data_IF_937238392724
#
_entry.id   IF_937238392724
#
_cell.length_a   1.000
_cell.length_b   1.000
_cell.length_c   1.000
_cell.angle_alpha   90.00
_cell.angle_beta   90.00
_cell.angle_gamma   90.00
#
_symmetry.space_group_name_H-M   'P 1'
#
loop_
_entity.id
_entity.type
_entity.pdbx_description
1 polymer ?
#
# COMPACT_ATOMS: atom_id res chain seq x y z
N UNK A 1 -57.66 45.47 -18.27
CA UNK A 1 -56.65 44.50 -16.63
C UNK A 1 -55.26 45.03 -16.84
N UNK A 2 -54.81 45.45 -16.56
CA UNK A 2 -53.30 45.75 -16.43
C UNK A 2 -52.90 44.59 -15.52
N UNK A 3 -51.99 43.49 -16.10
CA UNK A 3 -51.41 42.45 -15.84
C UNK A 3 -50.37 42.68 -14.46
N UNK A 4 -50.72 42.27 -13.78
CA UNK A 4 -50.10 42.85 -12.23
C UNK A 4 -49.10 41.63 -12.01
N UNK A 5 -48.48 40.95 -12.69
CA UNK A 5 -47.46 40.51 -13.22
C UNK A 5 -46.39 41.45 -13.88
N UNK A 6 -46.56 42.06 -14.98
CA UNK A 6 -45.78 42.70 -15.72
C UNK A 6 -45.26 44.23 -14.93
N UNK A 7 -46.25 44.97 -13.62
CA UNK A 7 -45.53 45.43 -13.11
C UNK A 7 -44.00 45.41 -11.98
N UNK A 8 -43.67 46.76 -13.10
CA UNK A 8 -41.67 46.77 -12.77
C UNK A 8 -41.46 47.34 -11.38
N UNK A 9 -40.67 46.17 -10.90
CA UNK A 9 -40.11 46.94 -9.39
C UNK A 9 -38.57 46.35 -9.59
N UNK A 10 -37.49 47.73 -9.26
CA UNK A 10 -36.39 47.76 -9.35
C UNK A 10 -36.07 47.46 -10.90
N UNK A 11 -36.62 47.53 -11.80
CA UNK A 11 -35.86 47.27 -12.78
C UNK A 11 -36.51 45.49 -13.41
N UNK A 12 -37.15 45.10 -12.69
CA UNK A 12 -37.51 43.98 -12.89
C UNK A 12 -39.07 43.09 -12.86
N UNK A 13 -39.50 42.67 -13.68
CA UNK A 13 -41.31 42.22 -13.56
C UNK A 13 -41.18 41.74 -11.83
N UNK A 14 -42.49 41.87 -11.56
CA UNK A 14 -42.76 41.24 -10.63
C UNK A 14 -42.75 39.90 -10.56
N UNK A 15 -43.08 39.32 -11.88
CA UNK A 15 -43.07 37.83 -11.76
C UNK A 15 -41.65 37.53 -11.61
N UNK A 16 -40.68 38.21 -12.23
CA UNK A 16 -39.25 37.71 -11.80
C UNK A 16 -39.20 37.41 -10.03
N UNK A 17 -39.16 38.44 -9.39
CA UNK A 17 -38.84 38.52 -8.14
C UNK A 17 -39.83 37.40 -7.11
N UNK A 18 -41.24 37.14 -7.75
CA UNK A 18 -42.48 36.08 -7.15
C UNK A 18 -41.17 34.49 -7.58
N UNK A 19 -40.57 34.57 -8.94
CA UNK A 19 -39.98 33.09 -8.85
C UNK A 19 -38.59 33.16 -7.83
N UNK A 20 -37.90 33.73 -8.04
CA UNK A 20 -36.70 33.91 -7.17
C UNK A 20 -36.79 33.44 -5.76
N UNK A 21 -37.83 34.61 -5.27
CA UNK A 21 -38.37 34.03 -3.65
C UNK A 21 -39.04 32.66 -3.66
N UNK A 22 -39.87 32.09 -4.56
CA UNK A 22 -39.91 30.68 -4.72
C UNK A 22 -39.43 29.55 -4.87
N UNK A 23 -38.00 30.18 -5.30
CA UNK A 23 -37.01 29.03 -5.89
C UNK A 23 -36.05 29.04 -4.76
N UNK A 24 -36.02 30.25 -3.50
CA UNK A 24 -35.52 30.24 -2.24
C UNK A 24 -36.03 29.35 -1.24
N UNK A 25 -37.19 29.83 -1.44
CA UNK A 25 -38.18 28.78 -0.53
C UNK A 25 -38.06 27.42 -0.66
N UNK A 26 -38.35 26.96 -1.99
CA UNK A 26 -38.77 25.75 -2.65
C UNK A 26 -37.22 24.84 -1.95
N UNK A 27 -35.90 25.88 -1.93
CA UNK A 27 -34.56 25.50 -1.88
C UNK A 27 -34.50 24.85 -0.30
N UNK A 28 -35.24 25.83 0.67
CA UNK A 28 -35.04 26.17 2.16
C UNK A 28 -35.79 24.71 2.60
N UNK A 29 -36.90 24.66 1.96
CA UNK A 29 -37.99 23.11 2.15
C UNK A 29 -37.30 21.96 1.73
N UNK A 30 -36.83 22.11 0.52
CA UNK A 30 -36.00 20.72 0.32
C UNK A 30 -34.54 20.32 1.38
N UNK A 31 -33.94 21.25 1.57
CA UNK A 31 -32.99 21.61 2.70
C UNK A 31 -33.34 20.46 3.88
N UNK A 32 -34.58 20.65 4.57
CA UNK A 32 -35.30 19.87 5.17
C UNK A 32 -35.74 18.43 5.07
N UNK A 33 -35.87 18.21 4.04
CA UNK A 33 -36.79 16.97 3.30
C UNK A 33 -35.15 16.02 3.09
N UNK A 34 -34.28 16.61 1.95
CA UNK A 34 -33.09 16.36 1.84
C UNK A 34 -32.20 15.95 2.89
N UNK A 35 -32.11 16.80 4.18
CA UNK A 35 -31.69 16.87 5.39
C UNK A 35 -32.14 14.85 6.36
N UNK A 36 -33.17 14.91 6.09
CA UNK A 36 -33.89 13.58 6.48
C UNK A 36 -33.51 12.60 6.03
N UNK A 37 -33.48 12.98 4.28
CA UNK A 37 -33.61 11.43 4.08
C UNK A 37 -31.97 11.05 3.88
N UNK A 38 -30.95 12.12 3.83
CA UNK A 38 -29.96 11.54 3.24
C UNK A 38 -29.46 10.88 4.76
N UNK A 39 -29.66 11.61 5.73
CA UNK A 39 -29.43 11.35 7.40
C UNK A 39 -29.59 9.77 7.39
N UNK A 40 -31.36 9.68 6.80
CA UNK A 40 -31.37 8.01 6.74
C UNK A 40 -30.72 7.41 6.14
N UNK A 41 -30.51 7.36 5.04
CA UNK A 41 -29.48 6.80 3.98
C UNK A 41 -27.74 6.36 4.69
N UNK A 42 -27.67 7.62 5.23
CA UNK A 42 -26.13 7.48 5.51
C UNK A 42 -26.22 6.35 7.17
N UNK A 43 -27.48 6.72 7.94
CA UNK A 43 -26.87 6.52 8.71
C UNK A 43 -26.88 4.64 8.80
N UNK A 44 -28.02 4.24 7.82
CA UNK A 44 -27.90 2.62 7.15
C UNK A 44 -26.53 2.39 6.64
N UNK A 45 -25.80 3.02 6.09
CA UNK A 45 -24.64 2.25 5.69
C UNK A 45 -23.69 2.54 5.93
N UNK A 46 -23.59 3.96 7.51
CA UNK A 46 -22.37 3.57 8.28
C UNK A 46 -22.97 3.07 9.49
N UNK A 47 -24.02 2.39 9.92
CA UNK A 47 -24.20 1.22 10.76
C UNK A 47 -23.93 -0.19 10.20
N UNK A 48 -23.23 -0.65 8.50
CA UNK A 48 -22.91 -1.36 8.11
C UNK A 48 -21.27 -1.24 8.64
N UNK A 49 -20.65 -0.41 8.36
CA UNK A 49 -19.62 -0.26 8.66
C UNK A 49 -19.35 -0.77 10.34
N UNK A 50 -20.16 -0.45 11.14
CA UNK A 50 -19.56 -1.18 12.49
C UNK A 50 -19.24 0.06 13.39
N UNK A 51 -18.71 1.33 12.81
CA UNK A 51 -18.50 2.98 13.79
C UNK A 51 -19.84 3.43 14.38
N UNK A 52 -19.91 3.60 15.79
CA UNK A 52 -20.63 4.11 16.74
C UNK A 52 -20.69 5.36 16.45
N UNK A 53 -20.89 5.80 15.20
CA UNK A 53 -21.19 7.30 15.00
C UNK A 53 -22.43 8.04 15.56
N UNK A 54 -22.37 9.03 16.80
CA UNK A 54 -23.63 9.68 16.69
C UNK A 54 -24.17 10.60 15.51
N UNK A 55 -25.57 10.33 15.34
CA UNK A 55 -26.36 10.70 14.82
C UNK A 55 -25.97 12.24 14.68
N UNK A 56 -25.27 12.98 15.73
CA UNK A 56 -26.18 14.30 15.30
C UNK A 56 -24.58 15.12 15.21
N UNK A 57 -23.46 14.33 15.07
CA UNK A 57 -22.14 14.50 14.61
C UNK A 57 -22.10 14.70 13.10
N UNK A 58 -22.92 13.53 12.87
CA UNK A 58 -23.37 13.57 10.90
C UNK A 58 -24.10 14.93 10.94
N UNK A 59 -25.40 15.02 11.53
CA UNK A 59 -25.97 15.93 10.82
C UNK A 59 -25.45 17.54 10.79
N UNK A 60 -24.64 17.86 11.88
CA UNK A 60 -24.34 19.02 12.14
C UNK A 60 -22.59 19.26 11.17
N UNK A 61 -22.09 17.88 11.37
CA UNK A 61 -20.66 17.92 10.37
C UNK A 61 -21.13 17.98 8.53
N UNK A 62 -22.18 17.26 8.24
CA UNK A 62 -22.39 16.91 7.08
C UNK A 62 -23.35 17.56 6.27
N UNK A 63 -24.62 17.32 6.90
CA UNK A 63 -26.22 17.45 6.36
C UNK A 63 -25.98 19.08 6.46
N UNK A 64 -26.07 19.77 7.51
CA UNK A 64 -26.46 21.19 7.67
C UNK A 64 -25.19 21.94 6.59
N UNK A 65 -24.19 22.05 6.63
CA UNK A 65 -22.95 22.59 5.90
C UNK A 65 -23.83 22.58 4.13
N UNK A 66 -23.86 20.90 3.79
CA UNK A 66 -24.29 21.14 2.32
C UNK A 66 -25.56 21.47 2.38
N UNK A 67 -26.44 21.53 3.27
CA UNK A 67 -27.68 22.30 2.93
C UNK A 67 -27.94 23.85 3.01
N UNK A 68 -26.55 24.12 3.91
CA UNK A 68 -26.55 25.93 4.16
C UNK A 68 -25.69 26.06 2.61
N UNK A 69 -25.21 25.25 2.26
CA UNK A 69 -24.01 25.62 0.65
C UNK A 69 -25.35 25.78 -0.38
N UNK A 70 -26.14 24.93 -0.63
CA UNK A 70 -27.12 24.70 -1.52
C UNK A 70 -28.17 26.04 -1.41
N UNK A 71 -28.30 26.47 -0.12
CA UNK A 71 -29.11 27.22 -0.18
C UNK A 71 -28.25 28.72 -0.93
N UNK A 72 -27.29 29.10 -0.40
CA UNK A 72 -26.72 30.17 -0.60
C UNK A 72 -26.15 29.84 -2.03
N UNK A 73 -26.15 29.02 -2.90
CA UNK A 73 -25.88 28.83 -3.89
C UNK A 73 -26.84 29.19 -4.76
N UNK A 74 -28.27 28.68 -4.60
CA UNK A 74 -29.13 28.58 -5.56
C UNK A 74 -29.66 30.10 -5.03
N UNK A 75 -29.81 30.54 -3.85
CA UNK A 75 -29.82 32.05 -3.89
C UNK A 75 -29.08 33.08 -4.61
N UNK A 76 -27.68 32.97 -5.00
CA UNK A 76 -27.06 33.41 -5.60
C UNK A 76 -27.30 33.77 -6.87
N UNK A 77 -26.97 32.24 -7.63
CA UNK A 77 -27.63 31.99 -8.74
C UNK A 77 -28.96 32.35 -9.53
N UNK A 78 -30.17 32.28 -7.98
CA UNK A 78 -31.03 32.94 -8.48
C UNK A 78 -31.35 34.60 -8.77
N UNK A 79 -30.60 35.23 -8.15
CA UNK A 79 -30.13 36.52 -7.74
C UNK A 79 -29.56 36.72 -9.09
N UNK A 80 -28.43 36.82 -9.53
CA UNK A 80 -27.99 37.04 -11.04
C UNK A 80 -28.77 37.07 -12.11
N UNK A 81 -29.73 35.91 -11.78
CA UNK A 81 -30.86 36.32 -13.04
C UNK A 81 -31.49 37.34 -13.41
N UNK A 82 -31.59 38.33 -12.07
CA UNK A 82 -32.58 39.37 -12.26
C UNK A 82 -31.50 40.52 -12.17
N UNK A 83 -32.05 41.59 -13.97
CA UNK A 83 -31.68 42.66 -13.96
C UNK A 83 -30.98 43.84 -12.79
N UNK A 84 -29.58 43.91 -12.72
CA UNK A 84 -29.15 45.14 -11.76
C UNK A 84 -30.12 46.41 -11.85
N UNK A 85 -30.78 46.66 -10.53
CA UNK A 85 -31.42 47.96 -10.51
C UNK A 85 -30.70 49.20 -10.85
N UNK A 86 -31.37 50.13 -12.18
CA UNK A 86 -30.58 51.34 -12.37
C UNK A 86 -30.29 52.06 -11.13
N UNK A 87 -31.25 52.29 -10.08
CA UNK A 87 -31.37 53.12 -9.04
C UNK A 87 -29.89 52.72 -8.04
N UNK A 88 -29.60 51.76 -8.30
CA UNK A 88 -27.91 51.08 -7.45
C UNK A 88 -27.16 51.28 -8.43
N UNK A 89 -26.86 51.74 -9.99
CA UNK A 89 -25.87 51.75 -10.22
C UNK A 89 -25.04 53.05 -10.07
N UNK A 90 -24.36 53.14 -9.29
CA UNK A 90 -23.29 54.34 -8.56
C UNK A 90 -21.80 54.19 -8.37
N UNK A 91 -20.70 54.90 -8.93
CA UNK A 91 -19.24 54.58 -8.91
C UNK A 91 -18.58 54.86 -7.48
N UNK A 92 -18.07 54.07 -7.07
CA UNK A 92 -17.74 54.66 -5.75
C UNK A 92 -16.16 53.76 -5.74
N UNK A 93 -15.25 55.35 -6.25
CA UNK A 93 -14.24 55.19 -6.53
C UNK A 93 -13.43 54.83 -7.49
N UNK A 94 -14.62 55.23 -8.70
CA UNK A 94 -14.28 54.05 -9.92
C UNK A 94 -14.61 53.03 -10.19
N UNK A 95 -15.06 52.11 -8.97
CA UNK A 95 -15.79 50.86 -9.35
C UNK A 95 -17.34 51.02 -9.05
N UNK A 96 -17.61 50.30 -10.44
CA UNK A 96 -18.98 50.09 -9.88
C UNK A 96 -20.16 49.29 -8.89
N UNK A 97 -20.83 50.19 -8.78
CA UNK A 97 -21.69 48.86 -7.40
C UNK A 97 -21.43 47.25 -7.83
N UNK A 98 -22.15 47.51 -8.97
CA UNK A 98 -22.57 45.75 -9.27
C UNK A 98 -21.12 44.94 -9.04
N UNK A 99 -20.29 45.68 -9.38
CA UNK A 99 -18.72 44.73 -9.68
C UNK A 99 -18.34 44.59 -8.01
N UNK A 100 -18.51 45.19 -6.84
CA UNK A 100 -18.90 45.08 -5.76
C UNK A 100 -19.77 43.79 -5.33
N UNK A 101 -21.17 43.95 -5.42
CA UNK A 101 -21.76 43.03 -4.85
C UNK A 101 -21.78 41.93 -5.52
N UNK A 102 -20.96 41.65 -6.86
CA UNK A 102 -20.76 40.31 -7.50
C UNK A 102 -19.46 39.83 -6.88
N UNK A 103 -18.11 40.87 -6.59
CA UNK A 103 -17.17 40.15 -5.69
C UNK A 103 -17.39 39.55 -4.25
N UNK A 104 -18.33 40.18 -3.38
CA UNK A 104 -19.15 39.98 -2.58
C UNK A 104 -19.84 38.61 -2.21
N UNK A 105 -20.76 38.46 -3.73
CA UNK A 105 -21.38 37.10 -4.33
C UNK A 105 -20.58 36.08 -4.27
N UNK A 106 -19.33 36.48 -4.83
CA UNK A 106 -18.58 35.26 -4.90
C UNK A 106 -17.75 34.69 -3.52
N UNK A 107 -17.06 35.67 -2.89
CA UNK A 107 -16.29 35.78 -1.83
C UNK A 107 -17.53 34.79 -0.63
N UNK A 108 -18.84 35.06 -0.94
CA UNK A 108 -19.71 34.31 0.40
C UNK A 108 -19.84 32.87 -0.28
N UNK A 109 -20.16 32.99 -1.96
CA UNK A 109 -19.98 31.31 -2.37
C UNK A 109 -18.93 30.57 -2.01
N UNK A 110 -17.60 30.96 -2.51
CA UNK A 110 -16.17 30.32 -2.66
C UNK A 110 -16.11 29.94 -0.56
N UNK A 111 -16.41 31.25 0.37
CA UNK A 111 -16.20 31.08 1.76
C UNK A 111 -17.32 29.80 2.42
N UNK A 112 -18.35 29.71 1.71
CA UNK A 112 -19.32 28.71 1.80
C UNK A 112 -19.37 27.28 1.61
N UNK A 113 -18.14 27.37 0.63
CA UNK A 113 -17.71 25.76 -0.43
C UNK A 113 -16.55 25.37 0.57
N UNK A 114 -15.68 26.62 0.84
CA UNK A 114 -14.49 26.15 1.79
C UNK A 114 -14.90 25.76 2.90
N UNK A 115 -15.95 26.38 3.61
CA UNK A 115 -16.30 25.67 5.05
C UNK A 115 -17.49 24.09 4.80
N UNK A 116 -17.79 24.56 3.73
CA UNK A 116 -18.18 22.78 3.07
C UNK A 116 -17.56 21.42 3.83
N UNK A 117 -16.16 21.78 2.44
CA UNK A 117 -15.02 20.86 2.79
C UNK A 117 -14.41 21.08 4.15
N UNK A 118 -14.23 21.99 4.74
CA UNK A 118 -13.41 21.73 6.09
C UNK A 118 -14.15 20.96 6.77
N UNK A 119 -15.84 20.98 6.90
CA UNK A 119 -16.71 20.15 7.57
C UNK A 119 -16.53 18.91 7.48
N UNK A 120 -16.13 18.77 6.27
CA UNK A 120 -16.40 16.93 5.89
C UNK A 120 -15.00 16.51 6.06
N UNK A 121 -14.00 17.17 5.89
CA UNK A 121 -12.69 16.57 6.52
C UNK A 121 -12.61 16.60 8.22
N UNK A 122 -13.63 17.34 9.12
CA UNK A 122 -13.82 17.25 10.10
C UNK A 122 -14.86 15.90 10.09
N UNK A 123 -15.60 15.57 9.73
CA UNK A 123 -16.26 14.69 9.86
C UNK A 123 -15.23 13.16 9.01
N UNK A 124 -14.56 13.18 8.05
CA UNK A 124 -13.64 12.18 7.93
C UNK A 124 -12.80 11.68 9.22
N UNK A 125 -12.40 12.65 9.81
CA UNK A 125 -11.58 12.98 11.21
C UNK A 125 -12.14 12.33 12.59
N UNK A 126 -13.29 12.60 13.24
CA UNK A 126 -14.32 12.27 13.57
C UNK A 126 -14.35 10.25 13.52
N UNK A 127 -14.77 9.73 12.15
CA UNK A 127 -14.67 8.50 11.86
C UNK A 127 -13.65 7.60 12.24
N UNK A 128 -12.36 8.17 12.00
CA UNK A 128 -11.03 8.06 11.91
C UNK A 128 -10.91 7.57 13.68
N UNK A 129 -11.01 9.09 14.46
CA UNK A 129 -10.64 8.51 16.46
C UNK A 129 -11.72 7.46 16.31
N UNK A 130 -13.32 7.59 15.97
CA UNK A 130 -13.74 6.59 16.64
C UNK A 130 -13.59 5.32 16.58
N UNK A 131 -13.03 4.88 15.30
CA UNK A 131 -12.17 3.54 14.88
C UNK A 131 -11.11 3.36 15.53
N UNK A 132 -10.04 4.26 15.88
CA UNK A 132 -8.51 3.99 16.32
C UNK A 132 -9.23 3.89 17.61
N UNK A 133 -10.04 4.91 18.83
CA UNK A 133 -10.99 4.52 20.12
C UNK A 133 -11.03 2.88 19.83
N UNK A 134 -11.51 2.55 19.52
CA UNK A 134 -12.26 1.30 19.48
C UNK A 134 -10.97 -0.21 19.59
N UNK A 135 -9.77 0.30 18.43
CA UNK A 135 -8.52 -1.07 18.42
C UNK A 135 -7.74 -0.23 19.73
N UNK A 136 -8.10 0.67 20.52
CA UNK A 136 -7.27 0.96 21.70
C UNK A 136 -5.67 1.21 20.86
N UNK A 137 -5.10 2.39 20.28
CA UNK A 137 -4.37 2.91 19.41
C UNK A 137 -4.51 4.03 19.71
N UNK A 138 -3.78 4.74 20.74
CA UNK A 138 -3.47 6.43 21.27
C UNK A 138 -2.26 7.00 20.00
N UNK A 139 -1.73 6.04 19.40
CA UNK A 139 -0.51 7.06 18.55
C UNK A 139 -1.41 7.11 17.06
N UNK A 140 -2.41 6.66 16.73
CA UNK A 140 -3.38 7.06 15.96
C UNK A 140 -4.34 7.85 15.71
N UNK A 141 -4.28 8.69 17.09
CA UNK A 141 -5.62 9.55 17.05
C UNK A 141 -4.52 10.82 16.90
N UNK A 142 -3.08 11.17 17.36
CA UNK A 142 -2.36 11.90 17.20
C UNK A 142 -2.09 12.68 15.43
N UNK A 143 -2.04 11.33 14.64
CA UNK A 143 -1.59 11.55 13.17
C UNK A 143 -3.06 11.74 12.48
N UNK A 144 -4.11 11.36 12.89
CA UNK A 144 -5.50 11.96 12.82
C UNK A 144 -5.74 13.46 12.61
N UNK A 145 -5.25 13.74 14.07
CA UNK A 145 -5.32 15.61 13.70
C UNK A 145 -4.28 16.04 13.35
N UNK A 146 -3.29 15.75 13.07
CA UNK A 146 -1.80 16.65 12.53
C UNK A 146 -2.31 16.01 10.32
N UNK A 147 -3.32 15.30 10.26
CA UNK A 147 -3.80 15.20 9.04
C UNK A 147 -5.07 15.78 8.39
N UNK A 148 -5.66 16.03 10.07
CA UNK A 148 -7.25 16.72 9.50
C UNK A 148 -6.50 18.37 9.51
N UNK A 149 -5.44 19.26 10.38
CA UNK A 149 -4.72 20.60 10.43
C UNK A 149 -4.03 20.55 8.91
N UNK A 150 -3.59 20.02 9.06
CA UNK A 150 -2.96 19.85 7.18
C UNK A 150 -3.89 20.60 6.03
N UNK A 151 -4.72 19.07 6.30
CA UNK A 151 -5.57 19.26 4.87
C UNK A 151 -6.61 20.58 5.48
N UNK A 152 -6.97 20.68 6.61
CA UNK A 152 -7.66 22.38 6.64
C UNK A 152 -6.63 23.64 6.48
N UNK A 153 -5.60 23.52 6.78
CA UNK A 153 -4.42 24.63 6.04
C UNK A 153 -4.40 24.56 4.72
N UNK A 154 -4.39 23.66 4.21
CA UNK A 154 -4.06 23.13 2.48
C UNK A 154 -5.76 24.00 1.64
N UNK A 155 -6.36 23.09 1.72
CA UNK A 155 -7.90 24.37 1.75
C UNK A 155 -7.93 25.44 2.11
N UNK A 156 -7.86 25.92 3.05
CA UNK A 156 -7.36 27.46 3.32
C UNK A 156 -6.83 28.28 2.37
N UNK A 157 -5.99 27.77 2.09
CA UNK A 157 -4.41 28.32 1.20
C UNK A 157 -5.27 28.77 -0.23
N UNK A 158 -5.89 27.47 -0.43
CA UNK A 158 -6.62 27.26 -2.02
C UNK A 158 -7.94 28.25 -1.64
N UNK A 159 -8.81 28.33 -0.79
CA UNK A 159 -10.07 29.35 -0.56
C UNK A 159 -9.37 30.75 -0.71
N UNK A 160 -8.78 31.14 -0.24
CA UNK A 160 -7.92 31.96 -0.07
C UNK A 160 -7.43 32.71 -1.52
N UNK A 161 -6.64 31.82 -2.14
CA UNK A 161 -6.54 31.81 -3.74
C UNK A 161 -7.42 32.02 -4.46
N UNK A 162 -8.52 31.32 -4.37
CA UNK A 162 -9.80 31.81 -5.11
C UNK A 162 -10.75 32.65 -5.29
N UNK A 163 -10.56 33.24 -3.67
CA UNK A 163 -11.27 34.64 -3.59
C UNK A 163 -10.38 35.62 -4.25
N UNK A 164 -9.03 35.83 -4.56
CA UNK A 164 -8.21 36.62 -5.00
C UNK A 164 -7.96 36.73 -6.37
N UNK A 165 -8.56 35.44 -6.83
CA UNK A 165 -8.89 35.00 -8.01
C UNK A 165 -9.86 35.50 -9.16
N UNK A 166 -11.47 35.19 -8.38
CA UNK A 166 -12.78 35.37 -8.73
C UNK A 166 -12.96 36.51 -8.59
N UNK A 167 -13.08 37.12 -7.36
CA UNK A 167 -13.95 38.26 -6.47
C UNK A 167 -12.89 39.65 -6.76
N UNK A 168 -11.57 39.01 -7.06
CA UNK A 168 -10.49 40.56 -6.91
C UNK A 168 -9.84 40.87 -8.41
N UNK A 169 -10.04 39.63 -8.76
CA UNK A 169 -9.77 39.49 -10.50
C UNK A 169 -8.21 39.58 -10.67
N UNK A 170 -7.36 39.12 -9.39
CA UNK A 170 -5.79 39.27 -8.91
C UNK A 170 -5.34 38.14 -10.24
N UNK A 171 -4.19 38.08 -10.38
CA UNK A 171 -3.75 36.72 -11.37
C UNK A 171 -2.71 36.12 -10.38
N UNK A 172 -3.16 34.74 -10.41
CA UNK A 172 -2.77 34.27 -9.20
C UNK A 172 -1.70 33.25 -9.92
N UNK A 173 -1.27 33.24 -10.97
CA UNK A 173 -0.73 32.45 -11.97
C UNK A 173 0.90 32.16 -11.21
N UNK A 174 1.52 33.50 -10.96
CA UNK A 174 3.00 33.14 -10.09
C UNK A 174 2.72 32.74 -9.00
N UNK A 175 1.74 32.79 -8.25
CA UNK A 175 1.32 31.97 -6.71
C UNK A 175 0.70 30.34 -7.16
N UNK A 176 0.06 29.99 -8.43
CA UNK A 176 0.11 28.54 -8.41
C UNK A 176 1.29 27.95 -9.01
N UNK A 177 2.31 28.73 -9.87
CA UNK A 177 3.31 28.23 -10.14
C UNK A 177 4.79 28.13 -8.61
N UNK A 178 4.39 28.71 -7.91
CA UNK A 178 5.29 28.65 -6.80
C UNK A 178 4.84 27.73 -6.20
N UNK A 179 3.37 27.62 -5.62
CA UNK A 179 2.73 26.29 -4.82
C UNK A 179 3.06 25.56 -5.49
N UNK A 180 2.84 24.92 -6.65
CA UNK A 180 3.72 24.10 -7.83
C UNK A 180 4.35 23.07 -7.85
N UNK A 181 5.73 24.54 -7.54
CA UNK A 181 6.91 23.77 -7.16
C UNK A 181 7.01 23.31 -6.04
N UNK A 182 6.45 23.96 -4.79
CA UNK A 182 6.56 23.09 -3.76
C UNK A 182 6.27 22.23 -3.10
N UNK A 183 5.06 22.04 -4.08
CA UNK A 183 4.24 20.69 -3.91
C UNK A 183 4.67 19.78 -4.69
N UNK A 184 5.71 19.75 -5.71
CA UNK A 184 6.46 18.82 -6.73
C UNK A 184 7.76 18.28 -5.40
N UNK A 185 8.35 19.72 -4.70
CA UNK A 185 9.53 19.43 -3.95
C UNK A 185 8.97 18.32 -2.64
N UNK A 186 7.94 18.22 -2.21
CA UNK A 186 6.99 18.03 -1.35
C UNK A 186 6.69 16.44 -1.42
N UNK A 187 6.36 16.13 -3.05
CA UNK A 187 6.06 14.62 -3.69
C UNK A 187 6.82 14.04 -4.04
N UNK A 188 8.03 14.75 -4.47
CA UNK A 188 9.35 14.14 -4.47
C UNK A 188 10.10 13.30 -2.95
N UNK A 189 9.97 14.38 -2.18
CA UNK A 189 10.06 14.06 -0.48
C UNK A 189 9.47 12.78 -0.30
N UNK A 190 7.89 12.35 -0.73
CA UNK A 190 7.40 11.42 -0.42
C UNK A 190 6.67 10.25 -1.36
N UNK A 191 8.02 10.58 -2.26
CA UNK A 191 7.78 8.88 -3.50
C UNK A 191 8.24 8.16 -3.07
N UNK A 192 8.81 7.79 -2.31
CA UNK A 192 9.22 6.71 -1.42
C UNK A 192 7.91 5.81 -0.82
N UNK A 193 7.67 7.08 -0.21
CA UNK A 193 6.25 6.55 0.74
C UNK A 193 5.70 5.69 0.01
N UNK A 194 4.75 6.46 -1.10
CA UNK A 194 4.15 6.55 -1.88
C UNK A 194 4.00 4.71 -2.89
N UNK A 195 5.66 4.80 -3.41
CA UNK A 195 6.04 3.90 -3.86
C UNK A 195 5.76 2.12 -3.29
N UNK A 196 6.13 2.45 -1.94
CA UNK A 196 6.33 1.43 -0.70
C UNK A 196 4.77 0.87 -0.38
N UNK A 197 3.41 1.82 -0.70
CA UNK A 197 2.35 1.50 -0.56
C UNK A 197 1.74 0.99 -1.84
N UNK A 198 2.21 1.62 -2.93
CA UNK A 198 1.93 0.72 -3.90
C UNK A 198 2.20 -1.05 -4.40
N UNK A 199 3.77 -1.16 -3.89
CA UNK A 199 3.90 -2.06 -3.79
C UNK A 199 3.33 -3.13 -2.49
N UNK A 200 2.58 -2.62 -1.95
CA UNK A 200 1.64 -3.43 -0.55
C UNK A 200 0.50 -3.98 -1.32
N UNK A 201 -0.06 -2.58 -2.77
CA UNK A 201 -1.29 -3.75 -3.22
C UNK A 201 -0.60 -4.33 -4.26
N UNK A 202 0.56 -4.33 -5.29
CA UNK A 202 1.21 -4.83 -5.39
C UNK A 202 0.87 -6.43 -4.74
N UNK A 203 1.39 -6.69 -4.08
CA UNK A 203 1.93 -8.08 -2.96
C UNK A 203 0.22 -8.45 -2.61
N UNK A 204 -0.44 -7.39 -2.18
CA UNK A 204 -2.04 -8.14 -2.04
C UNK A 204 -2.71 -8.31 -3.08
N UNK A 205 -2.62 -7.71 -4.11
CA UNK A 205 -3.30 -8.32 -5.68
C UNK A 205 -3.24 -9.43 -6.25
N UNK A 206 -1.71 -9.68 -6.55
CA UNK A 206 -1.07 -10.52 -7.09
C UNK A 206 -0.31 -11.37 -6.15
N UNK A 207 -0.40 -11.47 -5.24
CA UNK A 207 0.25 -12.57 -4.05
C UNK A 207 1.09 -13.47 -4.32
N UNK A 208 2.43 -13.02 -4.42
CA UNK A 208 3.71 -13.79 -4.77
C UNK A 208 3.48 -14.20 -3.53
N UNK A 209 3.76 -14.24 -2.51
CA UNK A 209 3.43 -14.53 -0.93
C UNK A 209 2.70 -13.77 0.15
N UNK A 210 2.09 -14.67 0.30
CA UNK A 210 1.77 -14.62 1.87
C UNK A 210 2.18 -14.60 3.22
N UNK A 211 1.59 -14.32 4.27
CA UNK A 211 1.71 -14.02 6.08
C UNK A 211 1.60 -15.83 5.88
N UNK A 212 2.86 -16.23 5.99
CA UNK A 212 3.04 -17.48 6.63
C UNK A 212 3.99 -18.13 5.94
N UNK A 213 4.36 -17.94 5.10
CA UNK A 213 5.44 -18.53 3.57
C UNK A 213 6.38 -18.12 4.19
N UNK A 214 7.53 -19.26 3.69
CA UNK A 214 8.67 -19.49 4.00
C UNK A 214 9.68 -19.01 2.72
N UNK A 215 10.39 -17.65 3.01
CA UNK A 215 11.18 -16.97 1.71
C UNK A 215 12.78 -16.81 1.77
N UNK A 216 13.30 -17.06 0.22
CA UNK A 216 14.36 -16.70 0.74
C UNK A 216 14.28 -15.44 -0.72
N UNK A 217 14.85 -14.20 0.29
CA UNK A 217 14.81 -12.17 -0.68
C UNK A 217 16.18 -12.22 -0.13
N UNK A 218 17.10 -11.57 -1.65
CA UNK A 218 18.81 -11.49 -1.42
C UNK A 218 18.82 -12.66 -0.63
N UNK A 219 19.75 -12.27 0.46
CA UNK A 219 20.11 -12.72 2.05
C UNK A 219 19.74 -12.84 3.10
N UNK A 220 18.43 -12.78 3.10
CA UNK A 220 17.30 -13.16 3.97
C UNK A 220 16.54 -14.35 3.68
N UNK A 221 16.61 -15.27 4.37
CA UNK A 221 15.60 -16.45 4.75
C UNK A 221 14.87 -16.49 6.06
N UNK A 222 13.26 -16.93 5.85
CA UNK A 222 12.64 -16.85 6.72
C UNK A 222 11.60 -16.83 6.69
N UNK A 223 10.35 -16.78 7.43
CA UNK A 223 9.16 -17.06 7.47
C UNK A 223 8.17 -15.27 7.20
N UNK A 224 7.23 -15.01 6.49
CA UNK A 224 6.56 -13.79 6.16
C UNK A 224 5.90 -14.17 7.78
N UNK A 225 6.25 -13.18 8.80
CA UNK A 225 5.19 -12.78 9.85
C UNK A 225 4.09 -11.88 9.38
N UNK A 226 4.37 -10.84 8.77
CA UNK A 226 3.56 -9.50 8.92
C UNK A 226 3.28 -9.17 7.92
N UNK A 227 2.91 -8.63 6.51
CA UNK A 227 2.77 -7.72 5.49
C UNK A 227 1.81 -6.41 5.75
N UNK A 228 2.44 -5.31 5.97
CA UNK A 228 2.52 -4.06 6.27
C UNK A 228 1.70 -3.11 4.87
N UNK A 229 1.59 -2.03 5.60
CA UNK A 229 1.14 -0.80 4.26
C UNK A 229 2.47 -0.41 3.76
N UNK A 230 3.54 -0.48 4.40
CA UNK A 230 5.05 0.44 3.89
C UNK A 230 5.76 -0.72 3.55
N UNK A 231 5.83 -1.79 4.41
CA UNK A 231 7.15 -3.05 4.92
C UNK A 231 6.37 -4.26 5.13
N UNK A 232 7.05 -5.53 4.87
CA UNK A 232 6.98 -6.52 5.12
C UNK A 232 7.55 -7.17 6.47
N UNK A 233 7.52 -7.82 7.39
CA UNK A 233 8.12 -8.56 8.48
C UNK A 233 8.41 -10.12 8.28
N UNK A 234 9.39 -10.44 8.04
CA UNK A 234 10.07 -11.47 8.13
C UNK A 234 10.65 -11.99 9.41
N UNK A 235 10.48 -13.32 10.00
CA UNK A 235 10.76 -13.74 11.02
C UNK A 235 12.40 -14.77 10.90
N UNK A 236 13.48 -14.67 11.07
CA UNK A 236 14.69 -15.65 10.09
C UNK A 236 14.71 -16.66 11.04
N UNK A 237 15.24 -17.76 10.29
CA UNK A 237 15.78 -19.18 11.17
C UNK A 237 16.37 -18.64 12.31
N UNK A 238 17.02 -17.67 12.98
CA UNK A 238 17.66 -17.09 14.06
C UNK A 238 16.62 -16.99 15.13
N UNK A 239 15.59 -16.40 14.56
CA UNK A 239 14.01 -16.09 15.40
C UNK A 239 14.45 -14.60 15.64
N UNK A 240 15.08 -13.58 15.11
CA UNK A 240 15.04 -12.30 14.48
C UNK A 240 13.84 -11.60 13.89
N UNK A 241 13.91 -10.27 14.05
CA UNK A 241 12.74 -9.79 13.19
C UNK A 241 13.88 -8.79 12.24
N UNK A 242 13.53 -9.46 10.75
CA UNK A 242 14.13 -8.16 9.36
C UNK A 242 12.90 -7.49 8.86
N UNK A 243 12.81 -6.34 8.99
CA UNK A 243 12.17 -5.18 8.38
C UNK A 243 11.98 -4.88 6.72
N UNK A 244 11.73 -5.43 5.95
CA UNK A 244 11.70 -5.32 4.95
C UNK A 244 11.04 -4.09 3.84
N UNK A 245 11.24 -3.21 3.37
CA UNK A 245 10.45 -2.15 2.26
C UNK A 245 9.55 -2.78 1.05
N UNK A 246 8.22 -2.57 1.09
CA UNK A 246 7.44 -3.99 0.48
C UNK A 246 7.61 -3.74 -1.11
N UNK A 247 8.36 -1.74 -1.30
CA UNK A 247 8.82 -2.06 -3.00
C UNK A 247 10.45 -2.70 -2.87
N UNK A 248 11.21 -3.17 -1.95
CA UNK A 248 12.17 -4.22 -1.92
C UNK A 248 11.78 -5.07 -2.58
N UNK A 249 10.49 -5.65 -1.85
CA UNK A 249 10.10 -7.19 -1.96
C UNK A 249 9.61 -7.52 -2.91
N UNK A 250 9.15 -6.45 -4.01
CA UNK A 250 8.54 -6.56 -5.23
C UNK A 250 9.67 -6.13 -6.28
N UNK A 251 10.70 -5.49 -6.15
CA UNK A 251 11.50 -5.29 -6.84
C UNK A 251 12.32 -6.13 -6.62
N UNK A 252 12.65 -7.27 -5.43
CA UNK A 252 13.78 -8.39 -5.83
C UNK A 252 13.10 -9.57 -6.28
N UNK A 253 14.31 -10.43 -6.57
CA UNK A 253 13.92 -11.60 -6.90
C UNK A 253 13.51 -12.50 -5.41
N UNK A 254 12.31 -13.12 -5.55
CA UNK A 254 11.36 -13.47 -4.34
C UNK A 254 11.56 -15.19 -4.87
N UNK A 255 11.75 -15.71 -3.59
CA UNK A 255 12.05 -17.19 -3.92
C UNK A 255 11.23 -18.05 -3.19
N UNK A 256 10.16 -18.63 -2.72
CA UNK A 256 9.25 -18.55 -2.17
C UNK A 256 9.01 -20.19 -2.04
N UNK A 257 9.75 -20.43 -1.03
CA UNK A 257 10.26 -22.08 -0.51
C UNK A 257 9.13 -22.63 -0.11
N UNK A 258 7.99 -22.09 0.06
CA UNK A 258 6.69 -23.19 0.38
C UNK A 258 6.10 -23.49 -0.31
N UNK A 259 6.28 -23.20 -1.89
CA UNK A 259 5.60 -23.16 -2.69
C UNK A 259 6.71 -24.21 -3.62
N UNK A 260 7.79 -24.68 -3.07
CA UNK A 260 8.64 -25.99 -3.78
C UNK A 260 7.52 -27.49 -3.61
N UNK A 261 7.69 -27.65 -5.22
CA UNK A 261 6.98 -29.17 -5.43
C UNK A 261 7.93 -30.56 -4.87
N UNK A 262 8.98 -30.11 -4.93
CA UNK A 262 10.00 -31.04 -4.01
C UNK A 262 11.26 -30.44 -3.54
N UNK A 263 11.84 -31.58 -2.68
CA UNK A 263 12.85 -31.18 -1.81
C UNK A 263 14.26 -31.80 -2.52
N UNK A 264 15.26 -31.44 -3.12
CA UNK A 264 16.13 -31.81 -3.62
C UNK A 264 17.52 -32.10 -2.42
N UNK A 265 17.83 -33.39 -2.03
CA UNK A 265 18.74 -33.90 -1.55
C UNK A 265 20.08 -33.79 -2.51
N UNK A 266 21.65 -33.21 -2.00
CA UNK A 266 22.37 -33.73 -2.23
C UNK A 266 23.64 -34.25 -2.05
N UNK A 267 24.53 -35.55 -2.48
CA UNK A 267 25.31 -35.45 -2.09
C UNK A 267 26.74 -35.82 -2.70
N UNK A 268 28.08 -34.95 -2.93
CA UNK A 268 29.04 -34.73 -3.28
C UNK A 268 29.77 -35.88 -2.61
N UNK A 269 30.23 -36.91 -3.46
CA UNK A 269 31.66 -37.77 -2.72
C UNK A 269 32.78 -37.65 -3.93
N UNK A 270 34.15 -37.54 -2.90
CA UNK A 270 35.18 -37.62 -4.01
C UNK A 270 36.01 -38.97 -3.20
N UNK A 271 36.45 -39.64 -4.21
CA UNK A 271 36.61 -41.59 -4.11
C UNK A 271 38.22 -41.15 -4.93
N UNK A 272 38.65 -42.08 -4.12
CA UNK A 272 40.05 -42.35 -4.59
C UNK A 272 39.95 -42.42 -5.69
N UNK A 273 41.61 -42.14 -6.79
CA UNK A 273 41.96 -42.29 -7.77
C UNK A 273 42.14 -44.05 -7.67
N UNK A 274 42.68 -44.79 -6.93
CA UNK A 274 42.83 -46.20 -6.78
C UNK A 274 41.68 -47.24 -6.74
N UNK A 275 40.72 -46.71 -6.79
CA UNK A 275 39.68 -47.45 -6.94
C UNK A 275 39.24 -47.73 -8.24
N UNK A 276 39.20 -49.01 -8.65
CA UNK A 276 39.07 -49.78 -10.03
C UNK A 276 37.69 -49.05 -10.49
N UNK A 277 37.85 -49.15 -12.29
CA UNK A 277 36.11 -48.67 -13.14
C UNK A 277 35.09 -49.76 -12.67
N UNK A 278 35.53 -50.72 -12.74
CA UNK A 278 34.44 -51.66 -11.78
C UNK A 278 33.76 -51.49 -10.89
N UNK A 279 34.50 -51.29 -9.71
CA UNK A 279 34.05 -51.17 -8.31
C UNK A 279 33.24 -49.87 -8.25
N UNK A 280 33.76 -49.01 -8.96
CA UNK A 280 32.89 -47.42 -9.17
C UNK A 280 31.77 -47.63 -10.09
N UNK A 281 31.59 -48.66 -10.77
CA UNK A 281 30.07 -49.09 -11.67
C UNK A 281 29.29 -49.90 -10.70
N UNK A 282 29.71 -50.43 -9.71
CA UNK A 282 28.94 -51.33 -8.95
C UNK A 282 28.75 -50.46 -7.72
N UNK A 283 29.37 -49.35 -7.39
CA UNK A 283 29.00 -48.50 -6.42
C UNK A 283 27.82 -47.61 -6.67
N UNK A 284 28.16 -47.02 -8.19
CA UNK A 284 26.42 -46.19 -8.90
C UNK A 284 25.63 -47.08 -8.91
N UNK A 285 25.64 -48.70 -8.92
CA UNK A 285 24.46 -48.75 -8.82
C UNK A 285 23.96 -49.79 -7.55
N UNK A 286 24.52 -49.76 -6.64
CA UNK A 286 24.26 -49.57 -5.40
C UNK A 286 24.07 -48.03 -4.83
N UNK A 287 24.28 -47.78 -5.48
CA UNK A 287 23.62 -46.16 -4.41
C UNK A 287 22.61 -45.82 -4.95
N UNK A 288 22.46 -45.78 -6.08
CA UNK A 288 21.06 -45.89 -6.82
C UNK A 288 20.05 -46.95 -5.92
N UNK A 289 20.29 -48.04 -5.67
CA UNK A 289 19.36 -48.91 -5.26
C UNK A 289 19.13 -48.35 -3.51
N UNK A 290 19.93 -47.95 -2.58
CA UNK A 290 19.73 -47.26 -1.81
C UNK A 290 18.73 -45.77 -1.69
N UNK A 291 18.71 -45.08 -2.81
CA UNK A 291 18.21 -43.76 -3.45
C UNK A 291 16.69 -44.22 -3.58
N UNK A 292 16.42 -45.81 -4.10
CA UNK A 292 15.19 -46.37 -4.72
C UNK A 292 13.81 -46.51 -3.18
N UNK A 293 14.66 -46.38 -1.87
CA UNK A 293 13.59 -46.76 -0.18
C UNK A 293 13.36 -45.25 -0.09
N UNK A 294 12.08 -45.84 0.45
CA UNK A 294 11.37 -44.68 1.06
C UNK A 294 11.66 -42.70 0.95
N UNK A 295 10.31 -42.60 0.31
CA UNK A 295 9.76 -41.47 0.23
C UNK A 295 10.39 -40.05 -1.11
N UNK A 296 11.60 -40.48 -2.02
CA UNK A 296 12.54 -40.42 -2.97
C UNK A 296 11.16 -40.87 -4.29
N UNK A 297 11.38 -39.95 -4.68
CA UNK A 297 10.83 -39.68 -6.09
C UNK A 297 11.41 -39.85 -7.15
N UNK A 298 12.24 -39.20 -7.49
CA UNK A 298 13.54 -39.53 -8.22
C UNK A 298 14.51 -39.51 -7.76
N UNK A 299 16.04 -39.92 -8.50
CA UNK A 299 17.27 -39.61 -8.32
C UNK A 299 17.91 -40.06 -9.28
N UNK A 300 19.01 -39.35 -9.09
CA UNK A 300 20.17 -39.92 -10.36
C UNK A 300 21.81 -39.92 -9.47
N UNK A 301 22.85 -40.63 -9.84
CA UNK A 301 23.58 -41.33 -9.59
C UNK A 301 24.83 -41.34 -10.81
N UNK A 302 25.87 -40.41 -11.11
CA UNK A 302 26.78 -40.72 -12.25
C UNK A 302 27.89 -40.29 -11.39
N UNK A 303 29.17 -40.53 -12.39
CA UNK A 303 30.40 -40.23 -12.10
C UNK A 303 29.96 -39.00 -13.26
N UNK A 304 30.28 -37.70 -12.37
CA UNK A 304 30.22 -36.62 -12.76
C UNK A 304 31.82 -36.07 -13.50
N UNK A 305 32.96 -36.14 -12.65
CA UNK A 305 33.98 -35.48 -13.39
C UNK A 305 35.37 -36.82 -12.75
N UNK A 306 36.61 -36.74 -13.75
CA UNK A 306 37.50 -37.07 -12.99
C UNK A 306 38.54 -35.97 -13.01
N UNK A 307 38.82 -35.65 -11.66
CA UNK A 307 40.06 -34.72 -11.55
C UNK A 307 41.53 -35.19 -11.64
N UNK A 308 42.47 -34.40 -11.35
CA UNK A 308 44.04 -34.83 -11.07
C UNK A 308 43.99 -35.81 -9.34
N UNK A 309 43.04 -35.71 -8.66
CA UNK A 309 43.04 -36.39 -7.01
C UNK A 309 41.65 -37.18 -6.86
N UNK A 310 40.55 -37.23 -7.66
CA UNK A 310 39.37 -37.86 -7.47
C UNK A 310 38.52 -38.08 -8.74
N UNK A 311 38.44 -39.32 -8.06
CA UNK A 311 36.39 -39.60 -8.87
C UNK A 311 35.45 -38.26 -8.25
N UNK A 312 34.71 -37.85 -8.64
CA UNK A 312 33.97 -37.23 -7.88
C UNK A 312 32.27 -37.13 -8.96
N UNK A 313 31.63 -38.22 -8.07
CA UNK A 313 30.17 -39.05 -8.30
C UNK A 313 29.16 -37.53 -7.20
N UNK A 314 28.40 -37.43 -7.92
CA UNK A 314 26.87 -37.14 -7.60
C UNK A 314 25.63 -37.92 -7.19
N UNK A 315 25.16 -37.69 -6.30
CA UNK A 315 24.06 -38.55 -5.88
C UNK A 315 22.75 -37.09 -5.25
N UNK A 316 22.06 -36.77 -6.43
CA UNK A 316 21.17 -36.43 -6.42
C UNK A 316 19.75 -36.73 -6.54
N UNK A 317 18.92 -36.47 -5.50
CA UNK A 317 17.60 -37.14 -5.17
C UNK A 317 16.90 -36.06 -4.77
N UNK A 318 15.14 -36.03 -4.96
CA UNK A 318 14.34 -34.98 -4.57
C UNK A 318 12.80 -35.89 -3.97
N UNK A 319 12.74 -35.76 -3.21
CA UNK A 319 11.69 -36.18 -2.12
C UNK A 319 10.56 -35.32 -2.17
N UNK A 320 9.24 -35.55 -2.08
CA UNK A 320 8.12 -34.34 -1.65
C UNK A 320 8.24 -33.51 -0.89
N UNK A 321 7.51 -32.45 -0.63
CA UNK A 321 7.68 -31.48 0.46
C UNK A 321 7.01 -31.70 1.32
N UNK A 322 8.74 -32.12 2.39
CA UNK A 322 8.28 -32.78 3.27
C UNK A 322 8.68 -31.76 4.47
N UNK A 323 8.41 -31.85 5.69
CA UNK A 323 9.02 -30.87 7.06
C UNK A 323 10.29 -30.93 7.11
N UNK A 324 10.98 -30.19 7.13
CA UNK A 324 12.62 -30.11 7.21
C UNK A 324 12.73 -31.18 8.11
N UNK A 325 12.80 -31.46 8.92
CA UNK A 325 12.98 -32.17 10.35
C UNK A 325 12.96 -33.93 9.53
N UNK A 326 11.73 -34.31 8.85
CA UNK A 326 11.77 -35.43 8.14
C UNK A 326 12.73 -35.17 7.11
N UNK A 327 12.56 -34.49 6.25
CA UNK A 327 13.72 -34.57 5.12
C UNK A 327 15.25 -34.53 5.58
N UNK A 328 15.80 -33.54 6.92
CA UNK A 328 16.90 -33.63 7.49
C UNK A 328 17.10 -36.01 8.11
N UNK A 329 15.54 -36.15 8.05
CA UNK A 329 16.11 -37.71 8.67
C UNK A 329 16.23 -38.57 7.61
N UNK A 330 16.00 -38.34 6.60
CA UNK A 330 16.07 -39.21 4.96
C UNK A 330 17.23 -38.71 4.63
N UNK A 331 18.01 -37.13 4.78
CA UNK A 331 19.27 -36.95 4.06
C UNK A 331 20.41 -38.01 5.19
N UNK A 332 20.37 -37.35 6.72
CA UNK A 332 20.89 -38.59 7.12
C UNK A 332 21.59 -39.95 7.05
N UNK A 333 19.90 -40.40 6.68
CA UNK A 333 19.79 -42.07 6.72
C UNK A 333 20.15 -42.36 5.25
N UNK A 334 20.26 -41.40 3.75
CA UNK A 334 21.07 -41.84 3.14
C UNK A 334 22.65 -41.54 2.82
N UNK A 335 22.65 -40.46 3.77
CA UNK A 335 24.18 -40.41 4.09
C UNK A 335 25.02 -42.08 4.42
N UNK A 336 24.36 -42.17 5.31
CA UNK A 336 24.75 -43.36 6.42
C UNK A 336 25.16 -44.85 5.44
N UNK A 337 24.02 -44.42 4.57
CA UNK A 337 23.32 -46.18 3.54
C UNK A 337 24.70 -45.94 3.00
N UNK A 338 24.91 -44.86 1.91
CA UNK A 338 26.52 -44.75 1.46
C UNK A 338 27.41 -44.42 2.02
N UNK A 339 27.95 -44.41 3.12
CA UNK A 339 29.01 -44.36 3.79
C UNK A 339 29.14 -46.15 3.86
N UNK A 340 28.44 -47.10 4.59
CA UNK A 340 28.30 -48.43 4.96
C UNK A 340 28.15 -48.93 3.05
N UNK A 341 28.14 -48.41 2.16
CA UNK A 341 28.11 -49.26 1.35
C UNK A 341 29.91 -49.02 0.32
N UNK A 342 30.19 -47.61 0.72
CA UNK A 342 31.55 -47.54 0.80
C UNK A 342 32.99 -48.49 1.55
N UNK A 343 32.34 -48.56 2.82
CA UNK A 343 33.08 -49.34 3.74
C UNK A 343 33.06 -50.76 3.43
N UNK A 344 31.78 -51.41 3.10
CA UNK A 344 31.32 -53.07 2.40
C UNK A 344 32.47 -52.92 1.19
N UNK A 345 32.48 -52.32 0.53
CA UNK A 345 32.86 -52.01 -0.95
C UNK A 345 34.35 -52.08 -1.15
N UNK A 346 34.97 -51.55 0.26
CA UNK A 346 36.43 -51.52 0.48
C UNK A 346 36.70 -50.07 -0.59
N UNK A 347 35.88 -49.31 -0.70
CA UNK A 347 36.35 -47.93 -1.60
C UNK A 347 36.39 -46.51 -0.93
N UNK A 348 37.70 -45.83 -0.57
CA UNK A 348 38.27 -45.11 -0.12
C UNK A 348 37.77 -43.64 -0.36
N UNK A 349 37.41 -42.76 0.29
CA UNK A 349 37.02 -41.60 0.47
C UNK A 349 38.47 -40.78 -0.36
N UNK A 350 39.14 -39.93 -1.48
CA UNK A 350 39.97 -39.00 -1.39
C UNK A 350 40.18 -38.01 -0.12
N UNK A 351 41.21 -38.17 0.04
CA UNK A 351 41.27 -37.04 1.52
C UNK A 351 42.71 -36.66 0.50
N UNK A 352 43.02 -35.20 1.34
CA UNK A 352 44.38 -34.45 0.82
C UNK A 352 45.40 -35.20 1.86
N UNK A 353 46.28 -36.52 1.24
CA UNK A 353 47.59 -37.13 1.48
C UNK A 353 48.63 -35.78 1.83
N UNK A 354 48.40 -35.21 2.71
CA UNK A 354 49.86 -34.68 2.92
C UNK A 354 50.84 -35.20 3.61
N UNK A 355 51.77 -35.53 2.98
CA UNK A 355 52.80 -36.28 2.72
C UNK A 355 53.63 -35.26 3.29
N UNK A 356 53.68 -35.67 4.93
CA UNK A 356 54.88 -34.44 5.09
C UNK A 356 56.34 -35.60 5.10
N UNK A 357 56.97 -34.57 4.04
CA UNK A 357 58.45 -35.11 3.43
C UNK A 357 58.91 -34.96 4.96
N UNK A 358 59.54 -35.93 5.84
CA UNK A 358 60.54 -35.68 7.01
C UNK A 358 61.58 -35.65 5.91
N UNK A 359 62.84 -34.93 6.03
CA UNK A 359 64.16 -35.31 5.28
C UNK A 359 64.71 -35.93 6.24
N UNK A 360 65.25 -36.85 5.61
CA UNK A 360 65.96 -37.80 6.31
C UNK A 360 67.15 -37.60 7.36
N UNK A 361 67.14 -38.24 8.40
CA UNK A 361 68.27 -38.23 9.49
C UNK A 361 69.52 -38.87 8.93
N UNK A 362 70.37 -38.44 8.76
CA UNK A 362 71.52 -38.61 8.13
C UNK A 362 72.11 -40.02 8.92
N UNK A 363 72.78 -41.43 8.11
CA UNK A 363 72.88 -42.60 8.80
C UNK A 363 73.98 -42.33 9.47
N UNK A 364 74.28 -42.36 10.76
CA UNK A 364 75.53 -42.81 11.69
C UNK A 364 75.82 -43.92 11.26
N UNK A 365 76.97 -43.62 10.60
CA UNK A 365 78.41 -45.01 10.56
C UNK A 365 78.73 -45.39 11.99
#
# INVERSE_FOLDING_TARGET
MHDFWSFIVFSNPLKSWVIVAATILFVIALKRFLSRLIARFMFRFIRRIGVGLDRSAFLDLVVGPIGTFLVVFVSITSIEKLHFPLELDFDIYEIKSIAIIQALAVIILISCFIWLLLRLVDFIAVILRTKARKDGSHRDNQLIVFIRDFLKAVLGIIGILMILAEAFKVNITAYLSTLGLAGAAVALAAKESIENLIASFVIFFDKPFKAGDYLKVNNITGTVERIGLRSTRIRTDQKTYVTVPNKQMVDSVVDNLTLRTQRKGELRLELSLSTPAAKLDTFIAGAKNILVKDKVENSTVFLNDITGTAFLINLDYFTSPLPINEFNAIKQRVNLDVLTLLEQMDIEIAGETTTVNVPGTPATT
#
